data_IF_450345782008
#
_entry.id   IF_450345782008
#
_cell.length_a   1.000
_cell.length_b   1.000
_cell.length_c   1.000
_cell.angle_alpha   90.00
_cell.angle_beta   90.00
_cell.angle_gamma   90.00
#
_symmetry.space_group_name_H-M   'P 1'
#
loop_
_entity.id
_entity.type
_entity.pdbx_description
1 polymer ?
#
# COMPACT_ATOMS: atom_id res chain seq x y z
N UNK A 1 11.31 19.48 9.45
CA UNK A 1 11.10 18.35 11.25
C UNK A 1 12.46 17.58 10.78
N UNK A 2 12.74 17.41 12.66
CA UNK A 2 13.91 16.80 12.53
C UNK A 2 13.88 15.46 12.53
N UNK A 3 14.47 14.77 11.49
CA UNK A 3 15.06 13.53 11.65
C UNK A 3 16.42 12.25 12.41
N UNK A 4 16.24 11.55 12.33
CA UNK A 4 17.50 10.76 13.09
C UNK A 4 17.79 9.42 11.70
N UNK A 5 18.70 8.90 11.31
CA UNK A 5 18.78 7.57 10.54
C UNK A 5 19.86 6.79 11.17
N UNK A 6 19.20 5.84 11.35
CA UNK A 6 20.01 4.93 12.11
C UNK A 6 20.18 3.33 10.89
N UNK A 7 21.61 3.12 10.65
CA UNK A 7 21.82 1.90 10.00
C UNK A 7 23.37 1.45 10.23
N UNK A 8 23.64 0.45 10.54
CA UNK A 8 24.92 0.13 11.27
C UNK A 8 25.76 -0.45 9.59
N UNK A 9 25.73 -0.30 8.73
CA UNK A 9 26.26 -0.23 7.55
C UNK A 9 26.40 1.12 6.87
N UNK A 10 27.40 1.83 6.98
CA UNK A 10 27.99 2.72 6.79
C UNK A 10 28.07 3.73 5.44
N UNK A 11 27.62 2.53 4.19
CA UNK A 11 27.30 2.48 3.03
C UNK A 11 25.92 3.24 3.22
N UNK A 12 25.41 2.04 3.65
CA UNK A 12 23.38 2.26 3.90
C UNK A 12 23.29 3.57 3.94
N UNK A 13 24.01 3.69 5.17
CA UNK A 13 23.58 4.86 6.07
C UNK A 13 23.90 6.31 5.38
N UNK A 14 24.85 6.30 4.69
CA UNK A 14 25.43 7.03 3.73
C UNK A 14 24.30 7.35 2.87
N UNK A 15 23.76 6.89 2.52
CA UNK A 15 22.64 6.70 1.32
C UNK A 15 21.81 7.09 1.73
N UNK A 16 21.71 6.52 2.78
CA UNK A 16 19.66 7.10 3.68
C UNK A 16 19.96 8.31 3.87
N UNK A 17 20.84 8.65 4.60
CA UNK A 17 20.93 10.80 4.94
C UNK A 17 21.00 11.06 3.92
N UNK A 18 21.57 10.75 2.58
CA UNK A 18 21.60 11.97 1.20
C UNK A 18 20.26 12.07 0.90
N UNK A 19 19.49 10.48 0.88
CA UNK A 19 17.83 10.76 0.22
C UNK A 19 16.86 11.39 1.26
N UNK A 20 17.30 11.11 2.63
CA UNK A 20 16.57 12.06 3.23
C UNK A 20 16.33 13.49 3.72
N UNK A 21 17.82 13.67 3.76
CA UNK A 21 18.18 15.27 3.57
C UNK A 21 17.91 16.13 2.19
N UNK A 22 17.85 15.40 0.97
CA UNK A 22 17.46 15.70 -0.13
C UNK A 22 15.52 16.10 0.25
N UNK A 23 14.72 16.01 1.08
CA UNK A 23 13.72 16.18 1.46
C UNK A 23 13.43 18.09 1.94
N UNK A 24 12.60 18.71 1.25
CA UNK A 24 12.79 19.99 1.64
C UNK A 24 11.56 20.04 3.05
N UNK A 25 11.24 19.26 3.41
CA UNK A 25 10.60 18.95 4.98
C UNK A 25 11.45 18.75 5.70
N UNK A 26 12.61 18.31 5.66
CA UNK A 26 13.78 17.78 7.02
C UNK A 26 14.58 19.01 6.95
N UNK A 27 14.80 19.58 8.11
CA UNK A 27 15.54 20.51 8.49
C UNK A 27 16.89 20.23 8.86
N UNK A 28 16.67 18.62 9.43
CA UNK A 28 17.98 18.21 10.22
C UNK A 28 18.09 16.63 10.23
N UNK A 29 19.32 16.73 9.87
CA UNK A 29 19.45 14.87 10.09
C UNK A 29 20.24 14.39 11.17
N UNK A 30 20.15 13.60 12.17
CA UNK A 30 21.60 13.15 12.93
C UNK A 30 21.27 11.50 12.59
N UNK A 31 22.84 11.09 12.12
CA UNK A 31 23.10 9.66 11.88
C UNK A 31 23.59 8.97 12.41
N UNK A 32 22.84 7.70 12.99
CA UNK A 32 23.79 6.75 14.37
C UNK A 32 24.07 5.46 13.60
N UNK A 33 25.69 4.96 13.49
CA UNK A 33 25.93 3.48 13.18
C UNK A 33 25.08 2.58 14.51
N UNK A 34 24.88 2.83 15.83
CA UNK A 34 24.25 2.22 16.92
C UNK A 34 23.27 2.54 17.27
N UNK A 35 22.39 1.66 18.07
CA UNK A 35 21.12 1.48 18.10
C UNK A 35 21.26 2.73 19.35
N UNK A 36 21.88 2.35 20.28
CA UNK A 36 22.76 2.85 21.77
C UNK A 36 22.63 4.15 21.70
N UNK A 37 23.21 4.15 20.83
CA UNK A 37 23.65 5.87 20.65
C UNK A 37 22.30 6.87 19.87
N UNK A 38 21.68 6.13 19.20
CA UNK A 38 20.35 6.77 18.76
C UNK A 38 19.30 7.03 20.13
N UNK A 39 19.12 5.71 20.62
CA UNK A 39 18.06 6.06 21.87
C UNK A 39 18.60 6.97 23.07
N UNK A 40 20.09 6.89 23.28
CA UNK A 40 20.57 7.93 24.12
C UNK A 40 20.29 9.28 23.60
N UNK A 41 20.48 9.51 22.44
CA UNK A 41 20.13 10.82 21.48
C UNK A 41 18.91 11.37 21.92
N UNK A 42 17.88 10.18 21.26
CA UNK A 42 16.46 10.79 21.34
C UNK A 42 15.92 10.69 22.44
N UNK A 43 16.27 10.50 23.56
CA UNK A 43 15.70 10.47 24.90
C UNK A 43 16.36 12.17 25.23
N UNK A 44 17.20 12.18 24.45
CA UNK A 44 17.46 13.86 25.14
C UNK A 44 17.24 14.98 24.35
N UNK A 45 16.79 14.54 22.84
CA UNK A 45 16.51 15.41 21.88
C UNK A 45 15.86 15.38 21.55
N UNK A 46 14.54 16.32 20.71
CA UNK A 46 13.30 16.09 20.09
C UNK A 46 13.94 15.58 18.78
N UNK A 47 12.81 14.79 18.27
CA UNK A 47 13.24 14.06 16.54
C UNK A 47 11.63 14.01 16.12
N UNK A 48 11.43 14.32 15.35
CA UNK A 48 9.94 14.07 14.87
C UNK A 48 9.39 12.81 13.77
N UNK A 49 10.55 11.79 12.86
CA UNK A 49 10.86 11.02 12.17
C UNK A 49 12.08 10.50 12.44
N UNK A 50 11.98 9.32 12.69
CA UNK A 50 13.19 8.10 13.35
C UNK A 50 13.21 7.30 11.36
N UNK A 51 14.13 7.23 10.67
CA UNK A 51 14.67 6.21 9.92
C UNK A 51 15.40 5.28 10.13
N UNK A 52 15.00 3.95 10.34
CA UNK A 52 15.78 2.60 10.98
C UNK A 52 15.59 1.78 9.95
N UNK A 53 17.20 1.28 9.86
CA UNK A 53 17.03 -0.24 9.47
C UNK A 53 16.71 -1.35 10.34
N UNK A 54 16.58 -2.59 10.16
CA UNK A 54 15.75 -3.41 10.61
C UNK A 54 16.46 -4.67 11.39
N UNK A 55 17.62 -4.61 10.06
CA UNK A 55 18.47 -5.76 10.65
C UNK A 55 20.10 -5.14 11.09
N UNK A 56 20.26 -4.87 12.08
CA UNK A 56 21.28 -4.11 12.36
C UNK A 56 22.02 -5.07 13.95
N UNK A 57 22.93 -5.07 13.94
CA UNK A 57 23.73 -5.89 15.13
C UNK A 57 23.66 -5.51 16.32
N UNK A 58 23.11 -6.32 17.69
CA UNK A 58 23.35 -5.81 18.76
C UNK A 58 21.36 -5.78 18.62
N UNK A 59 21.21 -5.00 19.36
CA UNK A 59 19.69 -4.30 19.19
C UNK A 59 19.38 -3.91 17.59
N UNK A 60 18.37 -4.65 17.46
CA UNK A 60 17.61 -4.73 15.66
C UNK A 60 17.15 -3.63 15.94
N UNK A 61 16.15 -3.32 14.68
CA UNK A 61 15.88 -1.92 14.22
C UNK A 61 13.84 -1.89 15.22
N UNK A 62 13.88 -3.03 15.44
CA UNK A 62 12.51 -3.50 16.21
C UNK A 62 12.46 -3.63 17.50
N UNK A 63 13.27 -3.54 17.86
CA UNK A 63 13.43 -3.04 19.40
C UNK A 63 14.18 -1.79 19.62
N UNK A 64 14.54 -0.79 18.74
CA UNK A 64 15.24 -0.17 18.90
C UNK A 64 13.81 1.10 18.57
N UNK A 65 13.34 0.54 17.91
CA UNK A 65 11.42 0.63 17.30
C UNK A 65 10.93 1.28 18.60
N UNK A 66 10.35 0.15 19.23
CA UNK A 66 9.40 0.07 20.69
C UNK A 66 10.08 0.84 21.63
N UNK A 67 11.28 1.09 21.62
CA UNK A 67 11.76 1.94 22.77
C UNK A 67 11.69 3.19 22.59
N UNK A 68 11.61 3.79 21.51
CA UNK A 68 11.75 5.13 20.85
C UNK A 68 10.36 5.42 20.86
N UNK A 69 9.11 4.55 20.70
CA UNK A 69 7.79 5.03 20.56
C UNK A 69 7.52 5.26 22.04
N UNK A 70 8.19 4.16 23.36
CA UNK A 70 8.09 4.25 24.71
C UNK A 70 8.47 6.08 24.89
N UNK A 71 9.59 6.53 24.80
CA UNK A 71 10.63 6.94 25.26
C UNK A 71 10.03 8.67 24.25
N UNK A 72 9.35 8.43 23.16
CA UNK A 72 8.76 9.37 22.28
C UNK A 72 7.59 9.17 21.47
N UNK A 73 6.12 8.82 21.97
CA UNK A 73 5.43 8.14 21.21
C UNK A 73 4.84 9.15 20.31
N UNK A 74 5.44 10.46 20.04
CA UNK A 74 5.26 11.55 18.69
C UNK A 74 6.07 11.22 17.36
N UNK A 75 7.11 10.91 18.35
CA UNK A 75 8.32 10.21 16.95
C UNK A 75 7.51 9.30 15.55
N UNK A 76 7.50 9.68 14.82
CA UNK A 76 7.48 8.72 13.25
C UNK A 76 8.44 7.90 13.35
N UNK A 77 8.02 6.52 13.23
CA UNK A 77 8.59 5.37 12.74
C UNK A 77 8.43 5.17 11.11
N UNK A 78 9.69 4.82 10.55
CA UNK A 78 10.11 4.54 9.09
C UNK A 78 11.11 3.61 8.95
N UNK A 79 10.36 2.40 8.52
CA UNK A 79 11.71 1.12 8.21
C UNK A 79 12.10 1.09 7.14
N UNK A 80 13.79 0.75 7.22
CA UNK A 80 13.92 1.22 6.04
C UNK A 80 15.09 -0.33 6.01
N UNK A 81 14.79 -1.56 4.93
CA UNK A 81 15.06 -2.48 4.78
C UNK A 81 15.17 -2.91 3.44
N UNK A 82 15.96 -4.08 3.26
CA UNK A 82 16.36 -4.78 1.79
C UNK A 82 15.66 -5.96 1.94
N UNK A 83 14.35 -6.75 3.36
CA UNK A 83 13.88 -7.27 3.44
C UNK A 83 12.37 -7.42 3.20
N UNK A 84 11.59 -7.74 2.37
CA UNK A 84 10.29 -7.78 2.77
C UNK A 84 9.30 -8.61 4.31
N UNK A 85 9.65 -9.57 4.26
CA UNK A 85 9.50 -10.49 5.56
C UNK A 85 9.41 -9.57 6.63
N UNK A 86 10.19 -8.33 7.03
CA UNK A 86 9.72 -7.63 8.14
C UNK A 86 8.61 -6.39 8.44
N UNK A 87 7.78 -7.37 6.82
CA UNK A 87 6.61 -5.74 6.81
C UNK A 87 5.91 -6.22 8.10
N UNK A 88 5.70 -7.10 7.99
CA UNK A 88 4.67 -7.66 9.46
C UNK A 88 5.04 -7.40 10.63
N UNK A 89 5.98 -7.74 11.41
CA UNK A 89 6.70 -7.02 12.40
C UNK A 89 6.71 -5.40 12.73
N UNK A 90 7.36 -5.01 11.48
CA UNK A 90 6.81 -3.04 11.49
C UNK A 90 5.32 -2.80 11.72
N UNK A 91 4.70 -3.69 10.97
CA UNK A 91 2.53 -3.46 11.11
C UNK A 91 2.39 -3.33 12.72
N UNK A 92 2.90 -4.65 13.60
CA UNK A 92 2.50 -4.57 14.73
C UNK A 92 2.78 -3.63 15.40
N UNK A 93 3.98 -3.11 15.16
CA UNK A 93 4.39 -1.85 16.00
C UNK A 93 3.76 -0.54 15.51
N UNK A 94 2.84 -0.39 14.69
CA UNK A 94 2.29 0.44 14.24
C UNK A 94 3.29 1.81 13.77
N UNK A 95 4.28 1.21 13.02
CA UNK A 95 5.32 1.86 12.11
C UNK A 95 4.46 3.04 11.40
N UNK A 96 4.80 4.22 10.85
CA UNK A 96 4.45 5.44 10.28
C UNK A 96 4.75 4.90 9.02
N UNK A 97 5.46 3.97 8.03
CA UNK A 97 6.12 3.71 7.16
C UNK A 97 7.28 2.49 6.89
N UNK A 98 7.15 2.62 5.68
CA UNK A 98 8.19 1.29 5.08
C UNK A 98 8.63 1.25 3.85
N UNK A 99 9.90 1.55 4.15
CA UNK A 99 10.84 1.76 2.55
C UNK A 99 11.57 0.55 2.36
N UNK A 100 11.96 0.28 0.91
CA UNK A 100 12.73 -0.81 0.67
C UNK A 100 14.00 0.13 0.30
N UNK A 101 14.92 -1.20 0.21
CA UNK A 101 16.24 -0.44 -0.19
C UNK A 101 16.96 -0.89 -1.35
N UNK A 102 17.12 -0.40 -2.42
CA UNK A 102 17.37 0.88 -2.18
C UNK A 102 16.74 1.76 -2.26
N UNK A 103 17.15 2.86 -1.42
CA UNK A 103 15.64 4.19 -0.74
C UNK A 103 16.38 5.48 -2.12
N UNK A 104 15.56 6.24 -3.29
CA UNK A 104 15.35 7.14 -3.46
C UNK A 104 14.82 8.41 -2.66
N UNK A 105 15.17 10.02 -2.97
CA UNK A 105 14.95 10.75 -2.00
C UNK A 105 13.54 10.79 -2.33
N UNK A 106 12.87 10.39 -3.52
CA UNK A 106 11.41 10.63 -4.03
C UNK A 106 10.59 9.33 -3.19
N UNK A 107 11.24 7.84 -2.74
CA UNK A 107 10.73 7.57 -1.87
C UNK A 107 10.53 8.13 -0.25
N UNK A 108 11.68 8.30 0.04
CA UNK A 108 11.45 9.01 1.32
C UNK A 108 10.25 10.48 1.32
N UNK A 109 10.38 11.31 0.48
CA UNK A 109 9.37 12.34 0.13
C UNK A 109 8.21 12.02 0.30
N UNK A 110 7.76 10.75 -0.83
CA UNK A 110 6.66 10.50 -0.69
C UNK A 110 5.94 10.05 1.03
N UNK A 111 7.13 9.06 1.68
CA UNK A 111 6.62 8.89 2.74
C UNK A 111 6.52 9.31 4.19
N UNK A 112 7.24 11.02 3.82
CA UNK A 112 7.09 12.13 4.51
C UNK A 112 5.78 12.79 4.29
N UNK A 113 5.31 12.85 2.79
CA UNK A 113 4.00 13.48 2.41
C UNK A 113 2.80 12.08 3.40
N UNK A 114 2.92 11.23 2.95
CA UNK A 114 1.73 9.94 3.83
C UNK A 114 1.84 10.60 5.69
N UNK A 115 2.66 10.76 6.20
CA UNK A 115 2.63 10.76 7.22
C UNK A 115 2.14 12.29 7.81
N UNK A 116 2.75 13.46 6.64
CA UNK A 116 2.17 14.77 7.04
C UNK A 116 0.48 14.73 6.69
N UNK A 117 0.30 13.55 6.53
CA UNK A 117 -1.27 13.79 5.78
C UNK A 117 -1.65 14.74 4.51
N UNK A 118 -0.31 14.99 4.15
CA UNK A 118 -0.46 16.38 3.12
C UNK A 118 -0.80 15.44 1.44
N UNK A 119 -0.38 13.81 1.46
CA UNK A 119 -1.31 13.14 -0.15
C UNK A 119 -2.21 12.34 1.15
N UNK A 120 -2.85 12.52 1.10
CA UNK A 120 -4.08 11.73 0.89
C UNK A 120 -4.27 12.11 -0.65
N UNK A 121 -3.73 11.44 -1.64
CA UNK A 121 -3.87 11.28 -2.86
C UNK A 121 -5.57 11.32 -2.95
N UNK A 122 -5.89 12.31 -4.03
CA UNK A 122 -7.28 12.57 -3.93
C UNK A 122 -7.69 11.26 -4.55
N UNK A 123 -8.78 10.94 -3.62
CA UNK A 123 -9.51 9.62 -3.82
C UNK A 123 -10.30 9.65 -5.23
N UNK A 124 -9.81 9.27 -6.08
CA UNK A 124 -10.99 9.29 -8.04
C UNK A 124 -12.16 8.59 -7.65
N UNK A 125 -12.38 7.19 -7.34
CA UNK A 125 -13.28 6.46 -6.86
C UNK A 125 -13.29 6.25 -5.54
N UNK A 126 -15.48 5.99 -5.46
CA UNK A 126 -16.07 5.49 -4.21
C UNK A 126 -15.94 4.00 -4.51
N UNK A 127 -15.79 2.56 -3.92
CA UNK A 127 -15.77 1.53 -4.33
C UNK A 127 -16.52 1.23 -3.17
N UNK A 128 -17.50 0.28 -3.33
CA UNK A 128 -18.57 -0.50 -2.50
C UNK A 128 -18.73 -1.99 -2.76
N UNK A 129 -17.90 -2.90 -1.65
CA UNK A 129 -17.36 -3.99 -1.73
C UNK A 129 -18.59 -4.83 -0.77
N UNK A 130 -18.94 -4.24 0.29
CA UNK A 130 -19.73 -5.20 1.03
C UNK A 130 -21.28 -4.62 0.38
N UNK A 131 -21.91 -5.88 0.32
CA UNK A 131 -23.00 -5.92 -0.52
C UNK A 131 -22.60 -6.32 -2.06
N UNK A 132 -23.70 -5.74 -2.91
CA UNK A 132 -23.21 -5.80 -4.46
C UNK A 132 -22.24 -4.82 -4.85
N UNK A 133 -21.11 -5.23 -5.50
CA UNK A 133 -19.73 -4.41 -6.22
C UNK A 133 -20.60 -3.38 -7.09
N UNK A 134 -19.95 -1.71 -6.55
CA UNK A 134 -20.39 -0.97 -7.33
C UNK A 134 -19.46 0.35 -6.90
N UNK A 135 -19.25 0.95 -7.93
CA UNK A 135 -18.04 1.97 -8.70
C UNK A 135 -18.60 3.46 -8.62
N UNK A 136 -17.90 4.67 -8.11
CA UNK A 136 -18.85 5.77 -8.24
C UNK A 136 -17.45 6.99 -8.26
N UNK A 137 -17.72 7.64 -9.39
CA UNK A 137 -16.70 8.48 -9.57
C UNK A 137 -17.69 9.96 -8.72
N UNK A 138 -16.40 11.19 -8.91
CA UNK A 138 -17.24 12.27 -8.92
C UNK A 138 -18.41 13.32 -9.95
N UNK A 139 -18.39 12.32 -10.71
CA UNK A 139 -19.45 11.88 -11.88
C UNK A 139 -20.79 11.84 -11.44
N UNK A 140 -20.80 10.26 -10.70
CA UNK A 140 -22.20 9.54 -9.44
C UNK A 140 -21.58 8.39 -10.47
N UNK A 141 -22.64 7.71 -10.62
CA UNK A 141 -22.44 6.18 -10.66
C UNK A 141 -21.67 5.92 -11.65
N UNK A 142 -20.32 5.07 -11.59
CA UNK A 142 -20.05 4.68 -13.24
C UNK A 142 -20.91 3.45 -13.84
N UNK A 143 -20.86 3.76 -15.24
CA UNK A 143 -21.46 2.54 -15.88
C UNK A 143 -20.08 1.74 -16.67
N UNK A 144 -20.24 0.16 -16.32
CA UNK A 144 -19.04 -0.12 -17.21
C UNK A 144 -19.54 -0.67 -19.00
N UNK A 145 -19.27 -0.59 -19.53
CA UNK A 145 -19.80 -1.18 -21.21
C UNK A 145 -20.26 -2.60 -21.12
N UNK A 146 -19.48 -3.20 -20.56
CA UNK A 146 -19.66 -4.68 -20.28
C UNK A 146 -19.81 -5.33 -18.48
N UNK A 147 -20.71 -6.27 -18.56
CA UNK A 147 -20.06 -6.75 -16.70
C UNK A 147 -19.50 -6.74 -16.72
N UNK A 148 -18.92 -8.19 -17.52
CA UNK A 148 -17.32 -8.87 -17.41
C UNK A 148 -16.21 -7.68 -17.23
N UNK A 149 -16.38 -6.54 -18.14
CA UNK A 149 -15.27 -5.24 -17.56
C UNK A 149 -15.10 -4.74 -16.15
N UNK A 150 -16.95 -4.63 -15.79
CA UNK A 150 -16.96 -4.45 -14.23
C UNK A 150 -16.29 -5.43 -13.15
N UNK A 151 -17.02 -6.55 -13.51
CA UNK A 151 -16.25 -7.73 -12.84
C UNK A 151 -14.92 -7.98 -12.64
N UNK A 152 -13.81 -7.55 -14.05
CA UNK A 152 -12.49 -7.70 -13.97
C UNK A 152 -11.87 -6.50 -12.75
N UNK A 153 -12.77 -5.15 -13.08
CA UNK A 153 -12.09 -4.46 -11.93
C UNK A 153 -12.62 -5.01 -10.33
N UNK A 154 -13.40 -5.09 -10.05
CA UNK A 154 -14.05 -5.71 -8.99
C UNK A 154 -12.49 -7.18 -8.75
N UNK A 155 -12.14 -7.77 -9.60
CA UNK A 155 -11.44 -8.92 -9.23
C UNK A 155 -9.82 -7.95 -8.59
N UNK A 156 -9.61 -7.17 -9.57
CA UNK A 156 -8.89 -6.34 -9.11
C UNK A 156 -8.65 -5.76 -8.03
N UNK A 157 -9.60 -5.24 -7.37
CA UNK A 157 -10.01 -4.40 -6.44
C UNK A 157 -9.71 -5.41 -4.87
N UNK A 158 -10.49 -6.84 -5.14
CA UNK A 158 -10.17 -7.96 -4.83
C UNK A 158 -8.75 -8.06 -4.20
N UNK A 159 -7.90 -8.02 -5.07
CA UNK A 159 -6.14 -8.58 -4.65
C UNK A 159 -5.82 -7.67 -4.27
N UNK A 160 -6.45 -6.18 -3.55
CA UNK A 160 -6.10 -5.37 -2.94
C UNK A 160 -4.56 -4.62 -3.72
N UNK A 161 -4.63 -4.52 -4.74
CA UNK A 161 -3.48 -3.80 -5.59
C UNK A 161 -2.31 -4.72 -6.11
N UNK A 162 -2.30 -5.99 -5.35
CA UNK A 162 -1.60 -7.12 -5.86
C UNK A 162 -1.52 -7.23 -7.39
N UNK A 163 -0.34 -7.64 -8.49
CA UNK A 163 -0.05 -7.93 -9.50
C UNK A 163 -0.52 -9.11 -10.04
N UNK A 164 -1.75 -9.23 -10.84
CA UNK A 164 -2.35 -10.44 -11.57
C UNK A 164 -1.62 -10.75 -12.79
N UNK A 165 -1.07 -11.75 -13.66
CA UNK A 165 -0.96 -11.74 -14.53
C UNK A 165 -2.51 -12.42 -15.29
N UNK A 166 -2.40 -12.26 -16.94
CA UNK A 166 -3.00 -12.48 -17.46
C UNK A 166 -3.83 -13.90 -17.53
N UNK A 167 -3.01 -14.82 -16.96
CA UNK A 167 -3.28 -16.33 -17.24
C UNK A 167 -4.16 -16.60 -15.53
N UNK A 168 -3.63 -15.79 -14.19
CA UNK A 168 -4.51 -15.54 -13.46
C UNK A 168 -6.07 -14.92 -13.00
N UNK A 169 -6.00 -13.62 -13.90
CA UNK A 169 -7.11 -13.70 -14.01
C UNK A 169 -8.24 -14.40 -15.24
N UNK A 170 -7.52 -14.66 -16.11
CA UNK A 170 -8.29 -15.82 -16.96
C UNK A 170 -9.25 -17.05 -15.99
N UNK A 171 -8.57 -17.59 -15.45
CA UNK A 171 -8.60 -18.71 -14.64
C UNK A 171 -10.00 -18.38 -13.58
N UNK A 172 -9.84 -16.97 -13.18
CA UNK A 172 -11.33 -16.92 -12.20
C UNK A 172 -12.03 -16.34 -13.38
N UNK A 173 -12.09 -15.37 -13.73
CA UNK A 173 -12.73 -14.96 -14.95
C UNK A 173 -14.05 -15.80 -15.91
N UNK A 174 -13.13 -16.93 -16.44
CA UNK A 174 -13.41 -17.71 -17.38
C UNK A 174 -12.84 -19.24 -17.29
N UNK A 175 -13.61 -19.86 -15.94
CA UNK A 175 -13.36 -20.88 -15.13
C UNK A 175 -13.99 -22.17 -16.20
N UNK A 176 -15.26 -22.02 -17.39
CA UNK A 176 -15.60 -22.90 -17.52
C UNK A 176 -14.91 -23.19 -19.78
N UNK A 177 -14.17 -21.90 -19.63
CA UNK A 177 -13.09 -21.74 -21.20
C UNK A 177 -12.29 -22.48 -21.33
N UNK A 178 -12.04 -23.48 -21.76
CA UNK A 178 -10.70 -24.05 -22.22
C UNK A 178 -9.77 -23.93 -23.08
N UNK A 179 -10.27 -22.57 -23.73
CA UNK A 179 -10.08 -22.27 -24.75
C UNK A 179 -8.80 -20.48 -24.60
N UNK A 180 -7.59 -20.86 -23.70
CA UNK A 180 -6.55 -19.79 -23.55
C UNK A 180 -6.52 -18.83 -24.53
N UNK A 181 -6.15 -18.79 -25.86
CA UNK A 181 -6.07 -18.06 -26.61
C UNK A 181 -7.61 -16.63 -26.64
N UNK A 182 -8.40 -17.63 -26.91
CA UNK A 182 -9.87 -17.16 -27.00
C UNK A 182 -10.12 -15.79 -25.45
N UNK A 183 -9.91 -16.49 -24.43
CA UNK A 183 -9.64 -16.07 -22.90
C UNK A 183 -8.75 -14.73 -22.94
N UNK A 184 -7.48 -14.49 -23.22
CA UNK A 184 -6.72 -13.96 -23.55
C UNK A 184 -6.92 -12.91 -24.43
N UNK A 185 -7.20 -12.67 -25.77
CA UNK A 185 -8.04 -11.92 -26.22
C UNK A 185 -9.19 -11.39 -25.94
N UNK A 186 -10.13 -11.68 -25.44
CA UNK A 186 -11.27 -11.46 -24.79
C UNK A 186 -10.75 -10.43 -23.38
N UNK A 187 -9.82 -11.31 -22.50
CA UNK A 187 -9.54 -10.55 -21.37
C UNK A 187 -8.94 -8.92 -22.18
N UNK A 188 -7.94 -8.77 -23.28
CA UNK A 188 -7.50 -7.77 -23.89
C UNK A 188 -8.86 -6.60 -24.28
N UNK A 189 -9.30 -6.94 -24.80
CA UNK A 189 -10.83 -6.33 -24.75
C UNK A 189 -11.38 -5.38 -23.68
N UNK A 190 -11.76 -6.71 -22.55
CA UNK A 190 -12.19 -6.24 -21.21
C UNK A 190 -11.46 -4.98 -20.25
N UNK A 191 -9.90 -5.37 -20.67
CA UNK A 191 -8.70 -4.18 -20.17
C UNK A 191 -8.51 -2.44 -21.01
N UNK A 192 -9.18 -2.70 -21.96
CA UNK A 192 -9.44 -1.41 -23.38
C UNK A 192 -10.43 -0.90 -22.70
N UNK A 193 -11.57 -1.58 -22.45
CA UNK A 193 -12.59 -1.27 -21.97
C UNK A 193 -12.72 -0.67 -20.66
N UNK A 194 -11.83 -1.26 -20.03
CA UNK A 194 -11.69 -0.12 -18.52
C UNK A 194 -10.56 0.57 -18.52
N UNK A 195 -9.81 0.60 -18.99
CA UNK A 195 -9.05 1.75 -19.42
C UNK A 195 -9.69 2.90 -20.01
N UNK A 196 -10.69 2.83 -21.04
CA UNK A 196 -11.21 3.38 -21.17
C UNK A 196 -12.76 4.62 -20.58
N UNK A 197 -12.88 3.40 -20.03
CA UNK A 197 -14.29 3.91 -18.89
C UNK A 197 -13.64 4.68 -17.84
N UNK A 198 -12.30 4.08 -16.92
CA UNK A 198 -11.52 5.14 -16.36
C UNK A 198 -11.40 6.19 -16.80
N UNK A 199 -10.52 6.32 -17.91
CA UNK A 199 -9.70 7.73 -18.33
C UNK A 199 -11.55 8.58 -18.45
N UNK A 200 -12.64 7.93 -19.13
CA UNK A 200 -13.63 9.25 -19.29
C UNK A 200 -14.17 9.58 -17.76
N UNK A 201 -14.11 8.76 -16.50
CA UNK A 201 -14.36 9.36 -15.33
C UNK A 201 -13.23 9.95 -14.86
N UNK A 202 -11.89 10.60 -15.16
CA UNK A 202 -10.62 11.28 -14.82
C UNK A 202 -9.83 10.32 -13.78
N UNK A 203 -10.12 8.96 -13.66
CA UNK A 203 -9.51 7.95 -12.84
C UNK A 203 -8.74 7.29 -13.83
N UNK A 204 -7.72 7.58 -14.98
CA UNK A 204 -7.29 6.27 -15.85
C UNK A 204 -5.95 6.14 -14.91
N UNK A 205 -5.44 6.68 -13.92
CA UNK A 205 -4.70 6.20 -12.67
C UNK A 205 -4.66 5.18 -11.86
N UNK A 206 -6.21 4.77 -11.83
CA UNK A 206 -6.16 3.66 -11.16
C UNK A 206 -5.50 2.66 -11.36
N UNK A 207 -5.99 2.09 -12.50
CA UNK A 207 -5.53 1.31 -13.59
C UNK A 207 -4.27 0.99 -13.74
N UNK A 208 -3.36 0.11 -13.51
CA UNK A 208 -2.15 -0.14 -13.68
C UNK A 208 -1.66 -1.40 -14.78
N UNK A 209 -0.90 -0.99 -15.65
CA UNK A 209 -0.71 -2.55 -16.68
C UNK A 209 1.45 -2.35 -16.79
N UNK A 210 1.54 -3.15 -15.79
CA UNK A 210 2.77 -3.54 -15.85
C UNK A 210 3.31 -4.79 -16.01
N UNK A 211 3.43 -5.18 -17.57
CA UNK A 211 4.08 -6.58 -18.32
C UNK A 211 4.78 -7.25 -17.36
N UNK A 212 4.20 -8.23 -17.16
CA UNK A 212 2.89 -8.52 -17.14
C UNK A 212 2.09 -9.18 -15.97
N UNK A 213 1.68 -7.94 -15.70
CA UNK A 213 0.90 -7.99 -14.30
C UNK A 213 -0.53 -6.60 -14.87
N UNK A 214 -0.94 -6.57 -14.33
CA UNK A 214 -2.57 -5.99 -13.82
C UNK A 214 -2.79 -5.41 -12.78
N UNK A 215 -2.87 -4.70 -12.18
CA UNK A 215 -2.86 -3.81 -10.86
C UNK A 215 -3.86 -3.04 -10.96
N UNK A 216 -4.57 -2.55 -9.53
CA UNK A 216 -5.33 -1.41 -8.97
C UNK A 216 -4.18 -0.81 -8.35
N UNK A 217 -4.24 0.61 -8.00
CA UNK A 217 -3.71 1.74 -7.47
C UNK A 217 -4.59 2.15 -6.27
N UNK A 218 -4.99 1.03 -5.33
CA UNK A 218 -5.39 1.22 -4.16
C UNK A 218 -5.37 2.56 -3.31
N UNK A 219 -4.57 3.28 -3.30
CA UNK A 219 -4.39 4.46 -2.73
C UNK A 219 -5.40 5.66 -3.46
N UNK A 220 -5.87 5.39 -4.61
CA UNK A 220 -6.77 6.24 -5.72
C UNK A 220 -8.07 5.88 -5.28
N UNK A 221 -8.23 5.32 -4.48
CA UNK A 221 -9.55 4.45 -3.70
C UNK A 221 -10.14 4.58 -2.55
N UNK A 222 -11.44 5.54 -2.42
CA UNK A 222 -12.34 4.94 -1.50
C UNK A 222 -13.05 4.11 -0.95
N UNK A 223 -12.30 3.17 -0.54
CA UNK A 223 -13.22 1.55 -0.85
C UNK A 223 -13.37 0.77 0.77
N UNK A 224 -14.41 0.68 0.77
CA UNK A 224 -15.17 -0.30 2.14
C UNK A 224 -14.40 -1.32 2.79
N UNK A 225 -14.32 -2.12 1.57
CA UNK A 225 -13.14 -3.41 2.16
C UNK A 225 -12.10 -3.32 2.35
N UNK A 226 -11.11 -2.29 1.85
CA UNK A 226 -9.62 -1.84 2.10
C UNK A 226 -9.78 -1.27 3.43
N UNK A 227 -10.83 0.04 3.87
CA UNK A 227 -11.18 0.74 4.78
C UNK A 227 -11.34 -0.26 6.32
N UNK A 228 -12.17 -1.45 5.95
CA UNK A 228 -12.03 -2.90 6.85
C UNK A 228 -10.87 -3.41 7.45
N UNK A 229 -9.92 -3.73 6.30
CA UNK A 229 -8.69 -4.29 6.68
C UNK A 229 -7.74 -3.28 7.10
N UNK A 230 -8.03 -2.12 7.03
CA UNK A 230 -7.02 -1.39 8.01
C UNK A 230 -7.71 -0.84 9.41
N UNK A 231 -8.51 -0.55 9.47
CA UNK A 231 -9.24 0.14 10.49
C UNK A 231 -10.39 -0.30 11.52
N UNK A 232 -10.99 -1.22 10.44
CA UNK A 232 -12.56 -2.63 11.26
C UNK A 232 -13.46 -1.43 10.58
N UNK A 233 -13.59 -0.38 10.17
CA UNK A 233 -14.76 0.14 9.53
C UNK A 233 -14.73 0.73 7.98
N UNK A 234 -15.75 0.55 7.29
CA UNK A 234 -17.11 0.26 7.88
C UNK A 234 -17.73 -1.09 8.71
N UNK A 235 -17.90 -1.54 9.96
CA UNK A 235 -18.68 -2.71 10.20
C UNK A 235 -18.57 -3.77 9.19
N UNK A 236 -18.12 -4.73 8.60
CA UNK A 236 -18.71 -5.83 7.41
C UNK A 236 -19.94 -6.48 8.67
N UNK A 237 -21.01 -6.66 7.33
CA UNK A 237 -22.51 -7.35 7.63
C UNK A 237 -23.06 -8.16 7.29
N UNK A 238 -21.66 -9.32 6.82
CA UNK A 238 -21.92 -10.59 5.81
C UNK A 238 -22.17 -10.72 4.42
N UNK A 239 -22.04 -9.84 4.05
CA UNK A 239 -22.42 -9.11 2.19
C UNK A 239 -20.97 -8.92 1.83
N UNK A 240 -20.92 -9.55 0.75
CA UNK A 240 -19.30 -8.92 0.08
C UNK A 240 -19.33 -9.41 -1.76
N UNK A 241 -19.53 -8.51 -2.20
CA UNK A 241 -19.31 -8.62 -3.53
C UNK A 241 -20.84 -9.64 -4.37
N UNK A 242 -21.38 -9.65 -3.85
CA UNK A 242 -22.44 -11.03 -3.81
C UNK A 242 -23.08 -11.26 -5.62
N UNK A 243 -22.67 -10.49 -6.08
CA UNK A 243 -22.83 -10.92 -7.68
C UNK A 243 -21.58 -11.56 -8.12
N UNK A 244 -20.91 -12.12 -7.32
CA UNK A 244 -19.52 -13.03 -8.49
C UNK A 244 -19.44 -14.29 -7.03
N UNK A 245 -19.21 -15.49 -7.89
CA UNK A 245 -18.98 -16.27 -7.25
C UNK A 245 -17.66 -16.81 -6.40
N UNK A 246 -16.62 -16.22 -7.38
CA UNK A 246 -15.35 -16.18 -6.45
C UNK A 246 -15.42 -15.41 -5.88
N UNK A 247 -16.16 -14.84 -5.33
CA UNK A 247 -15.47 -13.52 -4.20
C UNK A 247 -16.18 -14.45 -2.64
N UNK A 248 -16.56 -15.76 -2.88
CA UNK A 248 -17.05 -16.49 -1.79
C UNK A 248 -15.81 -16.76 -0.83
N UNK A 249 -14.75 -16.72 -1.15
CA UNK A 249 -13.54 -17.17 -0.76
C UNK A 249 -12.83 -16.27 0.39
N UNK A 250 -13.11 -14.50 0.08
CA UNK A 250 -13.27 -13.25 0.73
C UNK A 250 -14.04 -13.08 1.51
N UNK A 251 -14.88 -13.89 1.05
CA UNK A 251 -16.28 -13.59 1.98
C UNK A 251 -15.99 -14.39 3.09
N UNK A 252 -15.60 -16.17 3.00
CA UNK A 252 -15.41 -16.56 4.00
C UNK A 252 -14.19 -16.19 4.94
N UNK A 253 -12.95 -15.85 4.27
CA UNK A 253 -12.44 -14.44 5.14
C UNK A 253 -12.78 -14.08 5.93
N UNK A 254 -13.48 -13.14 5.53
CA UNK A 254 -14.23 -11.96 6.22
C UNK A 254 -15.18 -12.27 7.55
N UNK A 255 -15.57 -13.34 7.44
CA UNK A 255 -16.47 -14.16 8.64
C UNK A 255 -15.91 -14.87 9.56
N UNK A 256 -14.69 -15.43 9.01
CA UNK A 256 -13.16 -15.78 10.04
C UNK A 256 -12.99 -14.60 11.28
N UNK A 257 -13.19 -13.59 10.95
CA UNK A 257 -12.28 -12.52 11.46
C UNK A 257 -13.09 -11.61 11.97
N UNK A 258 -14.36 -12.10 12.21
CA UNK A 258 -15.52 -11.61 13.13
C UNK A 258 -15.76 -12.35 14.83
#
# INVERSE_FOLDING_TARGET
MKAIAVDDEALMLGALVKAVSASPDIEEVTKFSDCEQALEFITKNPADIAFLDINMRGMGGLALAEKIIEARPNCKIVFCTGYEEYAIPAFKLRASGYLMKPISAEDVQNEIDNIKGVRQKEKLLTVKCFGEFEVYSKRGKVTFKRLKTKELFAFLVDRKGAGMTAKQICAVLFPDDMDDNKNAAYLRQLVMDLKNTLKQEGAENVFRHETPCYRIDTSLLQCDYLSYLENGNPKFRGEYMMQYSWAEETLAMLEFDL
#
